data_IF_419490489095
#
_entry.id   IF_419490489095
#
_cell.length_a   1.000
_cell.length_b   1.000
_cell.length_c   1.000
_cell.angle_alpha   90.00
_cell.angle_beta   90.00
_cell.angle_gamma   90.00
#
_symmetry.space_group_name_H-M   'P 1'
#
loop_
_entity.id
_entity.type
_entity.pdbx_description
1 polymer ?
#
# COMPACT_ATOMS: atom_id res chain seq x y z
N UNK A 1 -6.19 -25.67 3.85
CA UNK A 1 -4.43 -25.06 3.96
C UNK A 1 -3.59 -25.90 4.56
N UNK A 2 -1.91 -25.66 3.58
CA UNK A 2 -0.85 -26.32 4.11
C UNK A 2 0.02 -25.99 4.77
N UNK A 3 -0.60 -25.09 6.20
CA UNK A 3 0.63 -24.66 6.61
C UNK A 3 1.34 -23.89 5.93
N UNK A 4 2.93 -23.23 6.36
CA UNK A 4 3.58 -22.16 6.12
C UNK A 4 4.49 -22.70 4.94
N UNK A 5 4.43 -24.26 4.06
CA UNK A 5 5.00 -24.39 3.38
C UNK A 5 6.29 -23.96 2.61
N UNK A 6 7.07 -23.63 3.64
CA UNK A 6 8.56 -23.15 3.39
C UNK A 6 8.90 -21.93 3.58
N UNK A 7 7.62 -20.98 4.16
CA UNK A 7 8.12 -19.49 4.54
C UNK A 7 7.27 -19.23 5.83
N UNK A 8 8.31 -19.16 6.64
CA UNK A 8 7.94 -18.94 8.36
C UNK A 8 6.68 -18.14 8.35
N UNK A 9 5.75 -18.29 9.08
CA UNK A 9 4.40 -17.08 9.46
C UNK A 9 3.67 -17.21 8.31
N UNK A 10 3.89 -17.90 7.05
CA UNK A 10 2.98 -17.46 6.07
C UNK A 10 1.87 -18.73 6.64
N UNK A 11 0.90 -18.41 5.93
CA UNK A 11 -0.49 -19.66 5.86
C UNK A 11 -0.87 -19.55 4.13
N UNK A 12 -0.61 -20.93 3.30
CA UNK A 12 -0.63 -21.15 2.10
C UNK A 12 -1.84 -22.09 1.75
N UNK A 13 -3.00 -21.49 1.23
CA UNK A 13 -3.98 -22.15 0.86
C UNK A 13 -3.71 -22.55 -0.76
N UNK A 14 -4.67 -23.68 -1.27
CA UNK A 14 -4.67 -23.82 -2.46
C UNK A 14 -6.51 -24.36 -2.60
N UNK A 15 -6.23 -24.50 -3.89
CA UNK A 15 -7.92 -25.00 -4.51
C UNK A 15 -7.90 -25.61 -5.37
N UNK A 16 -8.51 -26.92 -5.61
CA UNK A 16 -8.74 -27.59 -6.93
C UNK A 16 -7.95 -29.19 -6.48
N UNK A 17 -7.54 -29.63 -5.34
CA UNK A 17 -6.62 -30.44 -5.08
C UNK A 17 -5.62 -31.11 -6.18
N UNK A 18 -5.50 -31.87 -6.86
CA UNK A 18 -4.41 -31.93 -7.80
C UNK A 18 -4.51 -31.11 -9.57
N UNK A 19 -6.12 -31.16 -9.38
CA UNK A 19 -6.29 -29.92 -10.56
C UNK A 19 -6.06 -28.43 -9.72
N UNK A 20 -5.52 -27.83 -9.59
CA UNK A 20 -4.96 -26.72 -9.20
C UNK A 20 -5.42 -25.47 -10.03
N UNK A 21 -6.33 -24.73 -9.12
CA UNK A 21 -6.61 -23.33 -10.24
C UNK A 21 -6.34 -22.06 -9.55
N UNK A 22 -6.23 -22.15 -7.99
CA UNK A 22 -5.50 -20.98 -7.36
C UNK A 22 -4.74 -21.53 -6.10
N UNK A 23 -3.95 -20.92 -5.75
CA UNK A 23 -3.10 -20.67 -4.53
C UNK A 23 -3.44 -19.06 -3.88
N UNK A 24 -3.81 -19.37 -2.47
CA UNK A 24 -3.34 -18.12 -1.93
C UNK A 24 -2.66 -17.89 -0.73
N UNK A 25 -1.57 -17.00 -0.70
CA UNK A 25 -0.40 -16.28 0.41
C UNK A 25 -1.32 -15.55 1.29
N UNK A 26 -0.71 -15.74 2.62
CA UNK A 26 -1.27 -15.06 3.43
C UNK A 26 -0.30 -14.65 4.34
N UNK A 27 0.05 -13.65 4.58
CA UNK A 27 1.27 -13.21 5.45
C UNK A 27 0.75 -12.33 6.86
N UNK A 28 1.53 -12.40 7.70
CA UNK A 28 1.18 -11.14 8.69
C UNK A 28 1.30 -9.84 7.85
N UNK A 29 0.93 -8.69 8.61
CA UNK A 29 0.94 -6.87 7.98
C UNK A 29 2.45 -6.58 8.53
N UNK A 30 3.27 -7.14 9.72
CA UNK A 30 4.29 -6.84 9.74
C UNK A 30 5.82 -7.63 8.99
N UNK A 31 5.25 -8.54 8.18
CA UNK A 31 6.11 -9.32 7.64
C UNK A 31 6.35 -8.49 5.81
N UNK A 32 6.51 -7.91 6.26
CA UNK A 32 7.35 -6.48 5.05
C UNK A 32 8.17 -7.16 4.16
N UNK A 33 9.42 -7.68 4.32
CA UNK A 33 10.07 -8.54 3.71
C UNK A 33 9.13 -9.46 2.53
N UNK A 34 8.50 -10.27 2.89
CA UNK A 34 8.00 -11.34 2.13
C UNK A 34 6.92 -10.64 1.51
N UNK A 35 6.35 -9.73 2.06
CA UNK A 35 4.68 -9.03 1.01
C UNK A 35 5.49 -8.27 0.00
N UNK A 36 6.72 -7.58 0.15
CA UNK A 36 7.01 -6.86 -0.63
C UNK A 36 7.75 -7.64 -1.72
N UNK A 37 8.49 -9.03 -1.31
CA UNK A 37 9.52 -9.34 -2.42
C UNK A 37 8.06 -10.13 -3.32
N UNK A 38 6.91 -10.56 -2.74
CA UNK A 38 5.79 -11.32 -3.72
C UNK A 38 5.57 -10.37 -4.57
N UNK A 39 5.72 -9.24 -4.44
CA UNK A 39 4.57 -7.79 -5.28
C UNK A 39 5.54 -7.05 -6.14
N UNK A 40 6.67 -6.52 -5.45
CA UNK A 40 7.99 -7.09 -6.66
C UNK A 40 7.97 -7.58 -7.54
N UNK A 41 8.14 -9.07 -7.63
CA UNK A 41 8.33 -10.03 -8.52
C UNK A 41 7.33 -10.15 -9.44
N UNK A 42 5.83 -9.74 -8.85
CA UNK A 42 4.55 -9.57 -9.38
C UNK A 42 4.49 -8.72 -10.81
N UNK A 43 4.93 -7.30 -9.93
CA UNK A 43 4.77 -6.04 -10.56
C UNK A 43 5.82 -6.14 -11.92
N UNK A 44 7.39 -6.76 -11.53
CA UNK A 44 8.25 -6.79 -12.24
C UNK A 44 7.92 -7.68 -13.37
N UNK A 45 7.26 -8.66 -13.50
CA UNK A 45 6.93 -9.34 -14.20
C UNK A 45 5.26 -9.18 -15.20
N UNK A 46 5.21 -8.58 -14.44
CA UNK A 46 3.74 -7.34 -15.29
C UNK A 46 4.29 -6.08 -16.31
N UNK A 47 5.22 -5.39 -15.47
CA UNK A 47 6.02 -4.76 -16.44
C UNK A 47 6.87 -5.26 -17.71
N UNK A 48 7.13 -6.31 -17.30
CA UNK A 48 8.21 -7.07 -18.40
C UNK A 48 7.91 -7.80 -18.83
N UNK A 49 7.68 -7.76 -20.58
CA UNK A 49 6.87 -9.22 -20.96
C UNK A 49 7.78 -10.12 -21.12
N UNK A 50 9.21 -10.00 -22.35
CA UNK A 50 10.13 -10.68 -22.54
C UNK A 50 10.39 -11.84 -21.53
N UNK A 51 10.20 -11.37 -20.17
CA UNK A 51 11.09 -11.59 -19.03
C UNK A 51 9.66 -12.55 -18.32
N UNK A 52 8.23 -12.53 -18.82
CA UNK A 52 6.97 -13.11 -18.17
C UNK A 52 6.92 -14.10 -19.13
N UNK A 53 7.09 -14.13 -20.49
CA UNK A 53 7.36 -15.07 -21.66
C UNK A 53 8.49 -16.24 -21.13
N UNK A 54 9.49 -15.81 -21.16
CA UNK A 54 10.35 -16.74 -20.22
C UNK A 54 10.26 -17.31 -19.54
N UNK A 55 9.59 -17.15 -17.91
CA UNK A 55 9.39 -17.79 -17.20
C UNK A 55 7.74 -18.59 -17.16
N UNK A 56 7.39 -18.54 -18.08
CA UNK A 56 5.97 -19.10 -18.68
C UNK A 56 6.60 -20.41 -19.28
N UNK A 57 7.40 -19.97 -20.28
CA UNK A 57 7.97 -21.20 -20.96
C UNK A 57 8.83 -22.33 -19.86
N UNK A 58 9.71 -21.89 -19.33
CA UNK A 58 10.30 -22.64 -18.26
C UNK A 58 9.32 -23.31 -16.69
N UNK A 59 8.27 -22.87 -16.85
CA UNK A 59 7.38 -23.27 -16.35
C UNK A 59 6.82 -24.66 -16.68
N UNK A 60 6.31 -24.41 -18.10
CA UNK A 60 5.24 -24.99 -18.81
C UNK A 60 6.67 -26.46 -19.16
N UNK A 61 7.86 -26.27 -19.72
CA UNK A 61 8.92 -27.12 -19.69
C UNK A 61 8.96 -28.02 -18.33
N UNK A 62 9.03 -27.05 -17.44
CA UNK A 62 9.36 -28.33 -16.20
C UNK A 62 8.19 -28.90 -15.86
N UNK A 63 7.08 -28.33 -15.64
CA UNK A 63 5.87 -29.02 -15.28
C UNK A 63 5.69 -30.13 -16.72
N UNK A 64 5.90 -30.70 -17.95
CA UNK A 64 6.11 -31.39 -18.55
C UNK A 64 7.03 -32.45 -18.10
N UNK A 65 8.50 -31.81 -17.56
CA UNK A 65 9.71 -32.96 -16.94
C UNK A 65 9.64 -33.50 -15.71
N UNK A 66 8.44 -32.68 -14.90
CA UNK A 66 8.44 -33.25 -13.46
C UNK A 66 6.80 -33.16 -13.29
N UNK A 67 5.76 -34.17 -13.68
CA UNK A 67 4.46 -33.80 -13.74
C UNK A 67 4.05 -33.98 -12.04
N UNK A 68 4.87 -35.01 -11.51
CA UNK A 68 4.28 -35.35 -10.22
C UNK A 68 5.56 -35.10 -9.18
N UNK A 69 6.97 -34.57 -9.55
CA UNK A 69 7.53 -34.11 -8.31
C UNK A 69 8.03 -32.46 -7.95
N UNK A 70 6.55 -32.21 -7.37
CA UNK A 70 7.10 -30.54 -7.27
C UNK A 70 8.00 -30.30 -6.24
N UNK A 71 9.24 -31.00 -5.98
CA UNK A 71 10.35 -30.90 -5.31
C UNK A 71 11.16 -30.18 -6.57
N UNK A 72 11.64 -31.30 -7.30
CA UNK A 72 12.25 -30.88 -8.68
C UNK A 72 11.80 -29.96 -9.80
N UNK A 73 10.32 -29.89 -9.77
CA UNK A 73 9.56 -28.57 -10.25
C UNK A 73 10.27 -27.33 -9.60
N UNK A 74 10.01 -26.98 -8.52
CA UNK A 74 10.26 -25.85 -7.64
C UNK A 74 11.96 -25.78 -8.33
N UNK A 75 12.43 -26.49 -7.83
CA UNK A 75 14.02 -26.24 -7.74
C UNK A 75 14.51 -25.66 -8.87
N UNK A 76 14.02 -26.53 -10.41
CA UNK A 76 14.24 -25.84 -11.60
C UNK A 76 13.71 -24.61 -12.07
N UNK A 77 13.27 -23.71 -11.08
CA UNK A 77 12.75 -22.84 -11.19
C UNK A 77 13.51 -21.52 -10.44
N UNK A 78 14.50 -22.32 -9.46
CA UNK A 78 14.77 -21.55 -8.35
C UNK A 78 15.65 -19.85 -8.65
N UNK A 79 16.65 -20.83 -9.59
CA UNK A 79 17.44 -19.49 -10.23
C UNK A 79 17.08 -18.20 -10.59
N UNK A 80 16.09 -19.35 -11.99
CA UNK A 80 14.91 -17.59 -12.83
C UNK A 80 14.63 -16.93 -11.66
N UNK A 81 13.57 -17.22 -10.93
CA UNK A 81 12.68 -16.77 -9.47
C UNK A 81 13.95 -16.04 -8.60
N UNK A 82 15.10 -16.05 -8.17
CA UNK A 82 16.11 -15.74 -7.21
C UNK A 82 16.87 -14.19 -8.13
N UNK A 83 17.61 -14.54 -9.50
CA UNK A 83 17.99 -13.58 -10.58
C UNK A 83 16.72 -12.47 -10.25
N UNK A 84 15.43 -13.09 -11.37
CA UNK A 84 14.67 -11.46 -11.29
C UNK A 84 13.77 -10.79 -10.09
N UNK A 85 13.68 -12.26 -9.07
CA UNK A 85 13.32 -11.48 -7.74
C UNK A 85 14.45 -10.17 -7.22
N UNK A 86 15.85 -10.44 -7.30
CA UNK A 86 16.57 -9.33 -6.80
C UNK A 86 16.55 -8.15 -7.65
N UNK A 87 16.62 -8.17 -9.37
CA UNK A 87 15.89 -7.23 -9.64
C UNK A 87 14.61 -6.29 -9.86
N UNK A 88 13.54 -7.08 -9.65
CA UNK A 88 12.33 -6.87 -9.17
C UNK A 88 12.68 -5.69 -7.98
N UNK A 89 12.89 -6.22 -6.29
CA UNK A 89 13.21 -5.53 -5.46
C UNK A 89 13.99 -4.37 -5.42
N UNK A 90 15.02 -4.11 -6.35
CA UNK A 90 16.35 -2.81 -6.46
C UNK A 90 15.01 -1.73 -7.08
N UNK A 91 14.47 -1.97 -7.69
CA UNK A 91 13.36 -1.34 -8.86
C UNK A 91 11.82 -0.84 -7.79
N UNK A 92 11.43 -1.74 -6.87
CA UNK A 92 10.27 -1.77 -6.46
C UNK A 92 10.17 -0.44 -5.64
N UNK A 93 9.33 0.43 -5.91
CA UNK A 93 8.85 1.66 -4.48
C UNK A 93 7.69 0.55 -4.06
N UNK A 94 8.18 0.34 -2.59
CA UNK A 94 7.03 -0.13 -1.39
C UNK A 94 6.67 0.80 -0.82
N UNK A 95 7.00 2.19 -1.13
CA UNK A 95 6.43 3.23 -0.05
C UNK A 95 4.48 3.15 0.16
N UNK A 96 4.05 3.16 -1.01
CA UNK A 96 2.38 2.99 -1.11
C UNK A 96 2.18 1.76 -0.59
N UNK A 97 2.68 0.79 -0.42
CA UNK A 97 2.81 -0.39 0.40
C UNK A 97 2.77 -0.69 2.25
N UNK A 98 3.86 0.07 2.01
CA UNK A 98 4.80 0.61 3.51
C UNK A 98 3.31 1.55 3.84
N UNK A 99 2.88 2.64 3.63
CA UNK A 99 1.96 3.26 4.07
C UNK A 99 0.53 2.80 4.18
N UNK A 100 0.00 2.07 3.02
CA UNK A 100 -1.66 1.28 3.08
C UNK A 100 -1.32 0.40 4.31
N UNK A 101 0.09 -0.53 4.88
CA UNK A 101 0.17 -1.10 5.91
C UNK A 101 -0.03 -0.06 7.48
N UNK A 102 0.68 0.65 7.29
CA UNK A 102 0.56 1.56 8.63
C UNK A 102 -0.93 2.37 9.14
N UNK A 103 -1.97 2.58 7.76
CA UNK A 103 -3.26 2.87 7.82
C UNK A 103 -3.84 1.64 8.49
N UNK A 104 -3.71 0.40 7.77
CA UNK A 104 -4.53 -1.05 8.27
C UNK A 104 -4.18 -1.17 9.13
N UNK A 105 -2.87 -0.93 9.90
CA UNK A 105 -2.43 -1.45 11.33
C UNK A 105 -3.32 -0.97 12.10
N UNK A 106 -3.92 0.48 12.37
CA UNK A 106 -4.76 0.98 13.50
C UNK A 106 -6.30 0.99 12.70
N UNK A 107 -6.65 0.68 11.64
CA UNK A 107 -8.18 0.63 11.42
C UNK A 107 -8.61 -0.08 12.06
N UNK A 108 -9.60 0.00 13.14
CA UNK A 108 -10.64 -0.57 13.28
C UNK A 108 -11.75 0.50 13.94
N UNK A 109 -12.76 -0.49 13.38
CA UNK A 109 -14.43 0.52 13.65
C UNK A 109 -14.56 0.44 15.40
N UNK A 110 -14.73 0.98 16.28
CA UNK A 110 -15.36 1.41 17.78
C UNK A 110 -16.06 2.50 18.00
N UNK A 111 -16.29 1.96 18.74
CA UNK A 111 -17.26 3.29 19.93
C UNK A 111 -16.43 3.34 21.19
N UNK A 112 -15.96 4.67 21.04
CA UNK A 112 -14.96 5.42 22.17
C UNK A 112 -15.79 6.08 23.21
N UNK A 113 -17.18 6.23 22.73
CA UNK A 113 -18.06 6.36 24.16
C UNK A 113 -19.53 7.02 23.78
N UNK A 114 -20.68 7.16 24.27
CA UNK A 114 -21.79 7.27 23.78
C UNK A 114 -22.14 8.48 22.67
N UNK A 115 -21.16 9.45 22.43
CA UNK A 115 -20.69 10.49 21.50
C UNK A 115 -19.98 10.58 20.54
N UNK A 116 -19.36 9.35 20.72
CA UNK A 116 -17.72 8.96 20.04
C UNK A 116 -17.24 7.58 18.90
N UNK A 117 -17.34 7.57 17.73
CA UNK A 117 -17.23 6.61 17.01
C UNK A 117 -15.89 7.02 16.84
N UNK A 118 -15.16 5.99 16.09
CA UNK A 118 -13.70 6.11 15.71
C UNK A 118 -12.82 4.72 14.60
N UNK A 119 -12.20 5.20 13.74
CA UNK A 119 -11.43 4.11 13.41
C UNK A 119 -12.22 3.60 12.23
N UNK A 120 -13.29 3.94 11.44
CA UNK A 120 -13.67 3.27 10.20
C UNK A 120 -12.81 3.25 9.04
N UNK A 121 -12.77 4.62 8.98
CA UNK A 121 -11.31 5.12 7.83
C UNK A 121 -9.65 5.37 9.15
N UNK A 122 -8.91 4.72 8.30
CA UNK A 122 -7.93 5.37 8.62
C UNK A 122 -6.73 5.79 7.70
N UNK A 123 -6.10 6.63 7.91
CA UNK A 123 -5.18 7.08 7.11
C UNK A 123 -3.57 7.10 7.46
N UNK A 124 -2.31 7.48 6.46
CA UNK A 124 -1.00 7.42 6.80
C UNK A 124 -0.44 8.51 5.50
N UNK A 125 0.22 8.90 6.08
CA UNK A 125 1.00 9.97 5.31
C UNK A 125 2.83 9.72 5.41
N UNK A 126 3.13 10.14 3.98
CA UNK A 126 5.11 9.64 4.20
C UNK A 126 5.34 11.64 4.09
N UNK A 127 6.09 11.55 4.65
CA UNK A 127 6.88 13.36 4.85
C UNK A 127 8.32 12.93 3.94
N UNK A 128 8.39 14.07 3.25
CA UNK A 128 10.05 14.00 2.63
C UNK A 128 11.16 13.41 2.91
N UNK A 129 11.57 13.00 4.54
CA UNK A 129 12.26 13.00 4.79
C UNK A 129 11.92 11.19 5.18
N UNK A 130 11.05 10.95 4.70
CA UNK A 130 10.63 9.34 4.36
C UNK A 130 9.94 8.41 5.90
N UNK A 131 9.85 9.65 6.73
CA UNK A 131 8.75 9.29 8.23
C UNK A 131 7.13 8.68 8.06
N UNK A 132 6.47 8.28 8.43
CA UNK A 132 5.45 7.88 8.44
C UNK A 132 4.36 8.51 9.71
N UNK A 133 3.55 8.99 9.46
CA UNK A 133 2.74 9.30 10.04
C UNK A 133 1.09 8.76 10.22
N UNK A 134 0.26 8.65 11.28
CA UNK A 134 -1.17 7.58 10.74
C UNK A 134 -2.40 8.08 11.61
N UNK A 135 -3.00 8.31 11.77
CA UNK A 135 -4.22 8.70 12.02
C UNK A 135 -5.77 8.16 11.86
N UNK A 136 -6.75 8.09 12.36
CA UNK A 136 -7.88 7.29 12.71
C UNK A 136 -9.13 8.53 12.17
N UNK A 137 -9.99 8.42 11.61
CA UNK A 137 -11.24 9.13 11.65
C UNK A 137 -12.09 9.18 12.91
N UNK A 138 -12.25 10.26 13.56
CA UNK A 138 -13.31 10.46 14.70
C UNK A 138 -14.46 11.23 13.96
N UNK A 139 -15.39 10.33 14.69
CA UNK A 139 -16.68 11.05 14.48
C UNK A 139 -17.70 11.59 15.88
N UNK A 140 -18.07 12.34 15.88
CA UNK A 140 -18.75 13.02 16.82
C UNK A 140 -20.36 12.82 16.62
N UNK A 141 -21.43 12.91 17.81
CA UNK A 141 -22.60 13.63 17.51
C UNK A 141 -22.34 14.76 17.25
N UNK A 142 -22.00 15.64 16.89
CA UNK A 142 -21.78 16.86 16.80
C UNK A 142 -20.57 17.44 15.31
N UNK A 143 -20.03 18.83 15.34
CA UNK A 143 -19.83 18.60 13.95
C UNK A 143 -18.00 18.63 14.76
N UNK A 144 -17.87 18.44 15.44
CA UNK A 144 -16.19 18.61 16.09
C UNK A 144 -15.37 17.33 15.45
N UNK A 145 -16.20 16.13 14.66
CA UNK A 145 -15.20 15.49 13.95
C UNK A 145 -14.22 15.77 13.13
N UNK A 146 -13.13 14.44 13.03
CA UNK A 146 -12.48 14.96 12.19
C UNK A 146 -11.55 13.70 11.30
N UNK A 147 -11.65 13.68 9.92
CA UNK A 147 -10.40 13.17 8.97
C UNK A 147 -9.98 12.43 9.34
N UNK A 148 -9.56 10.72 8.99
CA UNK A 148 -7.81 10.21 9.00
C UNK A 148 -6.55 10.88 8.53
N UNK A 149 -6.83 11.48 7.76
CA UNK A 149 -5.84 12.41 7.33
C UNK A 149 -5.47 13.20 7.66
N UNK A 150 -6.54 14.40 8.30
CA UNK A 150 -6.17 15.64 9.08
C UNK A 150 -5.39 15.05 10.55
N UNK A 151 -5.67 14.13 11.11
CA UNK A 151 -5.02 13.20 12.00
C UNK A 151 -3.98 12.89 12.13
N UNK A 152 -3.58 12.29 10.91
CA UNK A 152 -2.54 11.63 10.46
C UNK A 152 -1.04 13.28 10.16
N UNK A 153 -1.77 14.42 9.59
CA UNK A 153 -1.24 15.22 9.29
C UNK A 153 -0.73 16.10 11.02
N UNK A 154 -2.08 16.09 12.35
CA UNK A 154 -1.90 16.70 13.22
C UNK A 154 -0.61 15.86 13.80
N UNK A 155 -0.18 14.40 13.82
CA UNK A 155 0.39 13.73 14.39
C UNK A 155 1.87 13.68 14.10
N UNK A 156 2.03 14.18 12.49
CA UNK A 156 3.34 14.70 11.93
C UNK A 156 3.71 16.02 12.29
N UNK A 157 2.64 16.84 12.69
CA UNK A 157 3.27 18.67 12.81
C UNK A 157 3.79 18.40 14.30
N UNK A 158 3.05 17.34 14.87
CA UNK A 158 3.38 17.29 16.51
C UNK A 158 4.43 16.66 16.92
N UNK A 159 5.26 16.17 15.49
CA UNK A 159 6.26 15.30 15.56
C UNK A 159 7.75 16.47 15.14
N UNK A 160 7.05 17.79 14.71
CA UNK A 160 8.18 18.63 14.01
C UNK A 160 8.20 18.96 12.57
N UNK A 161 7.37 18.08 11.82
CA UNK A 161 7.28 17.81 10.43
C UNK A 161 6.47 18.72 10.01
N UNK A 162 6.31 18.97 8.70
CA UNK A 162 5.31 19.51 7.96
C UNK A 162 5.46 19.47 6.08
N UNK A 163 5.97 18.32 5.48
CA UNK A 163 6.49 18.40 4.17
C UNK A 163 6.09 16.55 3.91
N UNK A 164 4.78 17.07 2.94
CA UNK A 164 4.30 15.35 2.71
C UNK A 164 4.72 15.14 1.52
N UNK A 165 5.22 13.93 1.38
CA UNK A 165 5.62 13.74 -0.04
C UNK A 165 4.17 12.71 -0.30
N UNK A 166 3.71 11.52 0.08
CA UNK A 166 2.56 10.86 -0.22
C UNK A 166 1.48 10.32 0.92
N UNK A 167 0.26 10.63 0.67
CA UNK A 167 -0.88 10.49 1.40
C UNK A 167 -1.98 9.29 1.14
N UNK A 168 -2.22 8.32 1.94
CA UNK A 168 -3.35 7.50 1.72
C UNK A 168 -4.30 7.16 2.87
N UNK A 169 -5.86 7.09 2.43
CA UNK A 169 -6.87 6.91 3.18
C UNK A 169 -7.67 5.27 2.84
N UNK A 170 -7.91 4.62 3.99
CA UNK A 170 -7.57 3.08 3.43
C UNK A 170 -9.55 2.95 3.80
N UNK A 171 -10.16 3.08 3.29
CA UNK A 171 -11.73 3.00 3.79
C UNK A 171 -12.36 1.43 4.06
N UNK A 172 -13.40 1.57 4.93
CA UNK A 172 -13.75 0.49 5.64
C UNK A 172 -13.60 -1.01 4.76
N UNK A 173 -14.12 -0.95 3.38
CA UNK A 173 -13.97 -2.01 2.49
C UNK A 173 -12.51 -2.38 2.02
N UNK A 174 -11.55 -1.60 2.63
CA UNK A 174 -10.09 -2.03 2.09
C UNK A 174 -9.40 -1.08 1.46
N UNK A 175 -10.50 -0.44 0.27
CA UNK A 175 -10.14 0.50 -0.65
C UNK A 175 -9.26 1.58 -0.51
N UNK A 176 -8.38 2.52 -1.68
CA UNK A 176 -8.39 3.47 -1.23
C UNK A 176 -9.17 4.61 -1.11
N UNK A 177 -9.39 5.69 -0.59
CA UNK A 177 -10.31 6.79 -0.37
C UNK A 177 -9.71 8.24 -1.03
N UNK A 178 -10.37 9.37 -1.36
CA UNK A 178 -10.18 10.41 -1.73
C UNK A 178 -10.13 11.18 -1.05
N UNK A 179 -9.24 11.99 -0.50
CA UNK A 179 -9.84 12.92 1.04
C UNK A 179 -10.62 14.06 0.50
N UNK A 180 -11.53 14.31 1.51
CA UNK A 180 -12.65 15.80 1.66
C UNK A 180 -11.66 16.82 1.08
N UNK A 181 -12.67 17.40 0.78
CA UNK A 181 -12.84 18.92 0.57
C UNK A 181 -12.07 20.14 2.05
N UNK A 182 -12.52 19.20 3.04
CA UNK A 182 -11.47 20.19 4.65
C UNK A 182 -9.96 19.68 4.36
N UNK A 183 -10.08 18.31 4.10
CA UNK A 183 -8.48 17.67 3.89
C UNK A 183 -7.63 18.46 3.06
N UNK A 184 -7.79 18.26 1.69
CA UNK A 184 -7.48 19.19 0.44
C UNK A 184 -7.10 20.34 1.23
N UNK A 185 -8.54 21.38 1.36
CA UNK A 185 -7.67 22.63 1.86
C UNK A 185 -6.33 22.61 3.10
N UNK A 186 -6.45 21.51 4.15
CA UNK A 186 -5.57 21.47 4.62
C UNK A 186 -4.07 20.95 4.29
N UNK A 187 -3.94 20.61 3.76
CA UNK A 187 -2.79 19.78 3.18
C UNK A 187 -2.19 20.85 2.06
N UNK A 188 -2.90 21.77 1.65
CA UNK A 188 -2.57 22.96 0.53
C UNK A 188 -1.72 24.14 1.61
N UNK A 189 -2.50 24.53 2.81
CA UNK A 189 -1.95 25.38 3.34
C UNK A 189 -0.81 24.87 4.21
N UNK A 190 -0.06 23.60 4.52
CA UNK A 190 1.02 23.11 5.10
C UNK A 190 2.35 23.61 4.13
N UNK A 191 2.33 24.15 3.06
CA UNK A 191 3.76 24.41 2.70
C UNK A 191 3.76 24.65 1.19
N UNK A 192 4.53 25.76 0.49
CA UNK A 192 4.44 26.11 -1.07
C UNK A 192 3.87 25.12 -2.32
N UNK A 193 4.93 24.27 -1.86
CA UNK A 193 5.01 22.86 -3.15
C UNK A 193 3.74 21.98 -2.98
N UNK A 194 3.00 22.11 -1.56
CA UNK A 194 2.10 21.09 -1.35
C UNK A 194 1.18 20.14 -2.20
N UNK A 195 0.71 21.19 -3.58
CA UNK A 195 0.24 20.69 -4.59
C UNK A 195 1.06 19.65 -5.19
N UNK A 196 2.08 19.21 -5.02
CA UNK A 196 2.72 18.13 -5.56
C UNK A 196 2.45 16.73 -4.77
N UNK A 197 2.03 16.86 -3.46
CA UNK A 197 1.54 15.72 -2.29
C UNK A 197 0.62 14.84 -3.67
N UNK A 198 1.55 13.43 -3.66
CA UNK A 198 0.77 12.36 -4.07
C UNK A 198 -0.29 11.84 -3.00
N UNK A 199 -1.80 11.56 -3.97
CA UNK A 199 -2.91 10.99 -2.87
C UNK A 199 -3.15 9.50 -3.82
N UNK A 200 -2.57 8.87 -3.00
CA UNK A 200 -3.37 7.14 -3.88
C UNK A 200 -4.80 7.03 -3.93
N UNK A 201 -4.81 6.55 -5.25
CA UNK A 201 -6.88 6.49 -5.29
C UNK A 201 -6.71 5.12 -5.98
N UNK A 202 -5.94 4.27 -6.13
CA UNK A 202 -5.61 2.60 -6.37
C UNK A 202 -4.63 1.78 -6.07
N UNK A 203 -4.90 0.84 -5.01
CA UNK A 203 -3.91 0.33 -4.47
C UNK A 203 -2.46 -0.54 -5.35
N UNK A 204 -3.98 -1.50 -6.42
CA UNK A 204 -3.70 -2.21 -7.29
C UNK A 204 -1.98 -1.99 -8.28
N UNK A 205 -3.05 -1.38 -9.04
CA UNK A 205 -2.26 -0.56 -9.74
C UNK A 205 -1.50 0.70 -9.15
N UNK A 206 -1.25 0.68 -8.23
CA UNK A 206 -0.71 1.97 -7.47
C UNK A 206 -0.87 3.50 -8.18
N UNK A 207 -2.14 3.33 -8.42
CA UNK A 207 -2.37 5.08 -9.31
C UNK A 207 -2.46 5.69 -7.74
N UNK A 208 -2.11 7.19 -8.21
CA UNK A 208 -2.23 8.39 -7.76
C UNK A 208 -2.23 9.78 -8.64
N UNK A 209 -3.09 10.74 -7.59
CA UNK A 209 -3.05 11.55 -8.36
C UNK A 209 -2.76 12.77 -7.14
N UNK A 210 -2.16 14.07 -7.84
CA UNK A 210 -1.36 15.11 -7.48
C UNK A 210 -2.50 16.02 -6.69
N UNK A 211 -2.30 16.52 -5.65
CA UNK A 211 -3.29 17.45 -4.99
C UNK A 211 -3.48 18.47 -5.88
N UNK A 212 -2.43 19.66 -6.70
CA UNK A 212 -2.76 20.24 -7.19
C UNK A 212 -4.10 19.93 -8.23
N UNK A 213 -4.14 18.60 -9.03
CA UNK A 213 -5.14 18.55 -9.63
C UNK A 213 -6.60 18.09 -9.48
N UNK A 214 -6.25 18.23 -7.62
CA UNK A 214 -7.73 18.46 -7.20
C UNK A 214 -8.06 19.92 -6.88
N UNK A 215 -7.08 20.35 -6.78
CA UNK A 215 -7.20 21.79 -6.09
C UNK A 215 -7.22 22.77 -7.20
N UNK A 216 -7.26 22.81 -8.33
CA UNK A 216 -7.36 23.94 -9.16
C UNK A 216 -7.57 25.48 -8.64
N UNK A 217 -6.90 26.41 -9.51
CA UNK A 217 -7.02 27.48 -9.25
C UNK A 217 -7.17 28.19 -7.45
N UNK A 218 -6.21 26.89 -6.90
CA UNK A 218 -6.21 27.53 -5.21
C UNK A 218 -5.86 28.77 -5.00
N UNK A 219 -7.15 29.34 -4.32
CA UNK A 219 -6.96 31.11 -3.96
C UNK A 219 -5.64 31.60 -2.57
N UNK A 220 -5.07 30.44 -1.99
CA UNK A 220 -4.12 30.52 -1.22
C UNK A 220 -3.07 30.95 -1.74
N UNK A 221 -2.35 30.62 -2.93
CA UNK A 221 -1.14 30.39 -3.64
C UNK A 221 -0.72 31.23 -3.19
N UNK A 222 -1.04 33.11 -3.53
CA UNK A 222 -0.40 34.30 -3.13
C UNK A 222 0.64 34.44 -1.94
N UNK A 223 -0.11 33.76 -0.42
CA UNK A 223 0.53 34.17 0.27
C UNK A 223 1.98 33.44 0.42
N UNK A 224 2.21 32.31 0.41
CA UNK A 224 3.51 31.36 0.00
C UNK A 224 4.57 32.33 -0.61
N UNK A 225 3.91 33.44 -1.29
CA UNK A 225 5.34 34.51 -2.17
C UNK A 225 5.27 35.84 -1.76
N UNK A 226 5.08 35.54 -0.30
CA UNK A 226 4.66 37.19 0.53
C UNK A 226 6.17 36.84 1.68
N UNK A 227 6.70 35.66 1.91
CA UNK A 227 7.74 35.05 2.97
C UNK A 227 8.78 34.92 2.47
#
# INVERSE_FOLDING_TARGET
YLGEFGIAGRRYLRKGGDERTHQVHIFCADDEHNIFRHLAFRDYLRANAEVREEYGALKMSLAQKYPYDIQSYCDGKEEFVKRHEALALASFDSSWDRLYLAARKIQGARTVSPFIEAGGVAAALMTESGNIYSGVCIDTACSLGMCAEREAIASMISAGESRISKIVAVMPDGSAGMPCGACREFMMQLFAEAGKICILTDLGSRRFVRLEKLMPDWWGSERFKKG
#
